data_IF_000044179347
#
_entry.id   IF_000044179347
#
_cell.length_a   1.000
_cell.length_b   1.000
_cell.length_c   1.000
_cell.angle_alpha   90.00
_cell.angle_beta   90.00
_cell.angle_gamma   90.00
#
_symmetry.space_group_name_H-M   'P 1'
#
loop_
_entity.id
_entity.type
_entity.pdbx_description
1 polymer ?
#
# COMPACT_ATOMS: atom_id res chain seq x y z
N UNK A 1 -4.10 3.47 19.17
CA UNK A 1 -4.97 4.72 19.50
C UNK A 1 -5.02 5.61 18.34
N UNK A 2 -6.07 6.23 18.11
CA UNK A 2 -5.53 6.97 16.30
C UNK A 2 -5.15 8.26 16.91
N UNK A 3 -4.08 8.65 16.00
CA UNK A 3 -3.67 10.26 16.15
C UNK A 3 -4.31 11.08 15.50
N UNK A 4 -4.28 12.81 15.89
CA UNK A 4 -4.79 13.36 14.96
C UNK A 4 -4.42 13.41 13.66
N UNK A 5 -3.02 12.93 13.56
CA UNK A 5 -2.40 12.77 12.13
C UNK A 5 -3.27 11.88 11.20
N UNK A 6 -3.43 10.66 11.66
CA UNK A 6 -4.30 9.40 10.84
C UNK A 6 -5.79 10.05 10.34
N UNK A 7 -6.40 11.10 11.73
CA UNK A 7 -7.86 11.24 11.25
C UNK A 7 -7.49 12.41 9.95
N UNK A 8 -6.95 13.34 10.46
CA UNK A 8 -6.34 14.03 8.53
C UNK A 8 -6.00 13.38 7.64
N UNK A 9 -4.70 12.37 7.64
CA UNK A 9 -4.84 11.65 6.31
C UNK A 9 -6.25 10.89 6.10
N UNK A 10 -7.10 10.02 6.95
CA UNK A 10 -8.43 9.65 6.58
C UNK A 10 -9.36 10.60 5.80
N UNK A 11 -9.57 11.71 6.22
CA UNK A 11 -10.27 12.81 5.62
C UNK A 11 -9.96 13.14 4.94
N UNK A 12 -9.04 13.49 4.54
CA UNK A 12 -7.83 13.92 3.60
C UNK A 12 -8.07 13.00 2.12
N UNK A 13 -8.07 11.41 2.55
CA UNK A 13 -8.05 10.61 1.39
C UNK A 13 -9.64 10.50 0.87
N UNK A 14 -10.60 10.19 2.04
CA UNK A 14 -11.89 10.67 1.61
C UNK A 14 -12.40 11.79 0.59
N UNK A 15 -11.69 12.77 1.09
CA UNK A 15 -12.35 14.01 -0.12
C UNK A 15 -11.48 14.24 -1.29
N UNK A 16 -10.75 13.35 -1.11
CA UNK A 16 -10.10 13.06 -2.76
C UNK A 16 -10.87 12.04 -3.57
N UNK A 17 -11.15 11.47 -2.89
CA UNK A 17 -11.89 10.25 -3.31
C UNK A 17 -13.50 10.64 -3.90
N UNK A 18 -14.11 11.73 -3.31
CA UNK A 18 -15.68 12.47 -3.33
C UNK A 18 -15.14 13.73 -4.49
N UNK A 19 -14.14 13.95 -4.62
CA UNK A 19 -13.86 15.34 -4.90
C UNK A 19 -14.08 14.71 -6.79
N UNK A 20 -12.97 13.72 -6.88
CA UNK A 20 -12.82 12.72 -7.74
C UNK A 20 -14.05 12.09 -8.52
N UNK A 21 -14.88 11.36 -7.99
CA UNK A 21 -16.15 10.47 -8.12
C UNK A 21 -17.38 11.80 -8.66
N UNK A 22 -17.50 12.66 -7.70
CA UNK A 22 -18.29 13.63 -7.13
C UNK A 22 -19.13 12.80 -5.80
N UNK A 23 -19.80 13.45 -4.97
CA UNK A 23 -20.67 13.19 -3.94
C UNK A 23 -21.94 12.45 -4.49
N UNK A 24 -21.93 11.00 -3.55
CA UNK A 24 -22.78 9.69 -4.25
C UNK A 24 -23.91 10.23 -3.18
N UNK A 25 -24.09 10.62 -1.91
CA UNK A 25 -24.98 10.72 -0.94
C UNK A 25 -24.78 12.03 -0.38
N UNK A 26 -26.63 12.14 0.42
CA UNK A 26 -26.72 13.58 0.70
C UNK A 26 -25.34 14.41 1.97
N UNK A 27 -24.95 12.89 2.36
CA UNK A 27 -23.81 13.22 3.63
C UNK A 27 -22.70 13.37 3.42
N UNK A 28 -22.03 13.27 2.30
CA UNK A 28 -20.68 13.52 1.14
C UNK A 28 -21.40 14.95 0.45
N UNK A 29 -22.25 15.67 0.16
CA UNK A 29 -23.16 16.68 -0.09
C UNK A 29 -22.71 17.26 0.81
N UNK A 30 -22.86 17.45 1.81
CA UNK A 30 -22.82 18.08 3.03
C UNK A 30 -21.39 18.09 3.73
N UNK A 31 -20.63 17.09 3.43
CA UNK A 31 -19.56 17.25 3.98
C UNK A 31 -18.37 17.88 2.77
N UNK A 32 -18.94 17.90 1.85
CA UNK A 32 -17.59 18.99 0.71
C UNK A 32 -18.56 20.34 1.33
N UNK A 33 -19.86 20.56 1.00
CA UNK A 33 -20.15 22.05 1.31
C UNK A 33 -19.70 22.76 2.48
N UNK A 34 -19.77 21.65 3.79
CA UNK A 34 -18.80 22.29 4.97
C UNK A 34 -17.38 22.33 4.78
N UNK A 35 -16.42 21.54 3.83
CA UNK A 35 -15.42 21.98 4.05
C UNK A 35 -14.75 23.25 2.47
N UNK A 36 -16.03 23.02 1.82
CA UNK A 36 -15.69 24.38 1.15
C UNK A 36 -16.14 25.79 1.65
N UNK A 37 -17.27 26.08 2.72
CA UNK A 37 -17.54 26.78 3.59
C UNK A 37 -15.75 27.49 4.46
N UNK A 38 -15.70 26.26 5.24
CA UNK A 38 -14.34 26.08 5.77
C UNK A 38 -13.09 26.80 4.59
N UNK A 39 -12.65 26.00 3.87
CA UNK A 39 -11.77 27.06 3.08
C UNK A 39 -12.03 28.27 2.54
N UNK A 40 -13.27 28.90 2.44
CA UNK A 40 -13.25 30.55 3.07
C UNK A 40 -13.23 30.98 3.80
N UNK A 41 -12.93 30.71 5.06
CA UNK A 41 -12.20 30.65 6.64
C UNK A 41 -11.03 30.34 6.46
N UNK A 42 -10.52 29.94 5.86
CA UNK A 42 -9.00 29.75 5.92
C UNK A 42 -8.61 28.47 6.64
N UNK A 43 -9.29 27.63 6.48
CA UNK A 43 -9.50 26.34 7.37
C UNK A 43 -9.16 25.27 6.28
N UNK A 44 -9.13 25.43 4.72
CA UNK A 44 -8.82 24.61 3.65
C UNK A 44 -7.81 23.41 4.15
N UNK A 45 -7.03 23.65 4.82
CA UNK A 45 -5.99 22.77 5.38
C UNK A 45 -6.27 21.54 6.36
N UNK A 46 -7.38 21.53 7.01
CA UNK A 46 -7.85 20.55 7.54
C UNK A 46 -8.52 19.58 6.83
N UNK A 47 -8.57 19.81 5.62
CA UNK A 47 -9.02 18.91 4.64
C UNK A 47 -8.02 18.53 3.48
N UNK A 48 -7.10 19.54 3.05
CA UNK A 48 -6.55 19.50 1.75
C UNK A 48 -4.78 19.40 1.95
N UNK A 49 -4.71 19.61 3.66
CA UNK A 49 -3.09 19.44 3.70
C UNK A 49 -2.68 20.99 3.44
N UNK A 50 -1.38 21.55 3.60
CA UNK A 50 -0.75 22.75 3.08
C UNK A 50 -0.49 22.81 1.91
N UNK A 51 -1.16 22.03 1.03
CA UNK A 51 -0.42 21.71 -0.10
C UNK A 51 -0.72 23.39 -1.15
N UNK A 52 -1.95 23.97 -0.61
CA UNK A 52 -2.13 25.56 -1.48
C UNK A 52 -1.22 26.69 -0.65
N UNK A 53 -0.66 26.10 0.69
CA UNK A 53 0.27 27.45 1.80
C UNK A 53 1.55 27.35 1.14
N UNK A 54 2.46 28.45 0.93
CA UNK A 54 3.76 28.26 1.00
C UNK A 54 4.47 28.31 2.39
N UNK A 55 5.68 27.98 2.73
CA UNK A 55 6.30 27.93 3.54
C UNK A 55 6.30 28.89 4.20
N UNK A 56 6.14 30.40 3.77
CA UNK A 56 6.23 31.97 4.71
C UNK A 56 4.69 31.75 5.20
N UNK A 57 3.72 31.51 4.44
CA UNK A 57 2.36 31.71 4.55
C UNK A 57 2.17 30.53 6.05
N UNK A 58 3.09 29.35 6.27
CA UNK A 58 3.11 28.62 7.02
C UNK A 58 3.45 28.92 8.43
N UNK A 59 4.57 29.41 8.62
CA UNK A 59 5.17 29.80 9.47
C UNK A 59 4.61 31.44 10.06
N UNK A 60 3.78 32.16 9.16
CA UNK A 60 2.85 33.32 9.81
C UNK A 60 2.07 32.63 11.13
N UNK A 61 1.57 31.50 9.72
CA UNK A 61 0.43 30.91 11.01
C UNK A 61 0.64 30.67 11.93
N UNK A 62 1.75 30.18 11.95
CA UNK A 62 2.33 29.67 13.44
C UNK A 62 2.56 30.83 14.04
N UNK A 63 3.39 31.66 13.63
CA UNK A 63 3.79 32.80 14.34
C UNK A 63 2.41 33.67 15.01
N UNK A 64 1.02 33.59 14.22
CA UNK A 64 -0.02 33.90 15.03
C UNK A 64 -0.32 33.24 16.53
N UNK A 65 -0.13 32.23 16.73
CA UNK A 65 -0.05 31.32 17.59
C UNK A 65 0.84 30.99 18.77
N UNK A 66 1.98 31.99 18.85
CA UNK A 66 3.14 31.95 19.57
C UNK A 66 4.20 30.93 19.31
N UNK A 67 4.65 30.68 17.87
CA UNK A 67 5.59 29.81 17.23
C UNK A 67 6.10 30.04 16.23
N UNK A 68 6.99 31.10 16.46
CA UNK A 68 7.84 31.95 16.23
C UNK A 68 9.36 31.25 15.43
N UNK A 69 9.17 30.93 14.06
CA UNK A 69 10.19 30.39 13.57
C UNK A 69 10.50 30.84 12.23
N UNK A 70 11.63 30.85 11.57
CA UNK A 70 12.51 30.51 10.24
C UNK A 70 12.59 29.15 9.86
N UNK A 71 13.22 29.21 8.23
CA UNK A 71 13.60 28.08 7.79
C UNK A 71 14.72 27.39 8.43
N UNK A 72 15.69 28.35 9.08
CA UNK A 72 17.18 27.98 9.97
C UNK A 72 16.91 27.46 11.01
N UNK A 73 15.97 28.24 12.01
CA UNK A 73 15.62 27.83 13.26
C UNK A 73 14.39 26.38 13.04
N UNK A 74 13.86 26.31 12.24
CA UNK A 74 12.82 25.18 12.31
C UNK A 74 13.90 23.90 12.11
N UNK A 75 14.99 24.03 11.21
CA UNK A 75 16.05 23.00 11.06
C UNK A 75 16.71 22.59 12.73
N UNK A 76 16.89 23.70 12.49
CA UNK A 76 17.98 23.24 14.35
C UNK A 76 16.92 22.73 15.05
N UNK A 77 15.50 22.80 15.42
CA UNK A 77 14.39 22.30 16.22
C UNK A 77 14.29 21.24 15.83
N UNK A 78 14.17 20.96 14.38
CA UNK A 78 13.56 19.38 13.88
C UNK A 78 15.04 18.58 14.20
N UNK A 79 15.89 18.90 14.22
CA UNK A 79 17.55 18.01 14.55
C UNK A 79 17.48 18.03 16.42
N UNK A 80 17.10 18.75 17.00
CA UNK A 80 17.15 18.56 18.41
C UNK A 80 15.55 17.66 18.83
N UNK A 81 14.50 18.09 18.16
CA UNK A 81 13.22 16.99 18.15
C UNK A 81 13.58 15.34 17.58
N UNK A 82 14.29 15.30 17.13
CA UNK A 82 14.29 14.08 16.49
C UNK A 82 13.08 13.49 15.84
N UNK A 83 12.18 13.65 15.83
CA UNK A 83 10.69 13.52 15.21
C UNK A 83 9.67 14.30 14.69
N UNK A 84 9.12 14.34 13.53
CA UNK A 84 8.07 15.54 13.63
C UNK A 84 6.77 15.42 14.54
N UNK A 85 6.84 14.06 15.51
CA UNK A 85 6.10 14.66 16.22
C UNK A 85 6.26 14.64 17.71
N UNK A 86 7.65 14.79 18.16
CA UNK A 86 8.48 15.37 19.39
C UNK A 86 8.40 16.92 18.88
N UNK A 87 8.42 17.39 17.72
CA UNK A 87 8.57 18.65 17.50
C UNK A 87 7.05 19.39 17.53
N UNK A 88 5.90 18.67 17.13
CA UNK A 88 4.75 18.78 17.30
C UNK A 88 4.03 19.21 18.80
N UNK A 89 4.75 18.11 19.71
CA UNK A 89 3.92 17.73 21.02
C UNK A 89 4.56 19.06 21.78
N UNK A 90 6.07 19.38 21.58
CA UNK A 90 6.89 20.32 21.91
C UNK A 90 6.00 22.31 21.75
N UNK A 91 5.65 22.06 19.93
CA UNK A 91 4.86 23.37 19.77
C UNK A 91 3.30 23.25 20.24
N UNK A 92 2.87 22.50 20.47
CA UNK A 92 1.31 22.38 20.90
C UNK A 92 1.32 22.88 22.33
N UNK A 93 2.28 22.44 22.87
CA UNK A 93 2.54 22.68 24.67
C UNK A 93 2.54 24.72 24.85
N UNK A 94 3.45 24.88 23.19
CA UNK A 94 3.51 26.40 23.18
C UNK A 94 2.56 27.15 23.20
N UNK A 95 1.26 26.40 21.79
CA UNK A 95 0.78 27.21 21.06
C UNK A 95 -0.48 28.41 22.24
N UNK A 96 -0.82 29.16 21.76
CA UNK A 96 -1.99 29.49 21.97
C UNK A 96 -3.38 28.75 21.21
N UNK A 97 -3.17 27.85 20.09
CA UNK A 97 -4.01 27.84 18.87
C UNK A 97 -5.25 26.73 19.70
N UNK A 98 -6.66 27.04 19.60
CA UNK A 98 -7.65 26.20 19.91
C UNK A 98 -8.50 26.21 19.04
N UNK A 99 -9.38 25.67 19.44
CA UNK A 99 -10.77 25.43 18.44
C UNK A 99 -10.33 24.21 17.26
N UNK A 100 -11.03 24.80 16.18
CA UNK A 100 -10.24 24.51 14.66
C UNK A 100 -9.25 24.57 14.30
N UNK A 101 -8.31 25.23 15.12
CA UNK A 101 -6.67 25.50 14.77
C UNK A 101 -6.19 24.74 16.22
N UNK A 102 -6.86 24.02 16.59
CA UNK A 102 -5.60 23.46 17.96
C UNK A 102 -5.16 22.46 17.35
N UNK A 103 -4.82 22.06 16.15
CA UNK A 103 -3.92 20.71 15.54
C UNK A 103 -3.17 21.22 14.52
N UNK A 104 -3.26 22.64 14.19
CA UNK A 104 -2.14 23.50 13.06
C UNK A 104 -0.70 22.93 14.05
N UNK A 105 -0.08 23.53 15.16
CA UNK A 105 0.71 23.23 15.56
C UNK A 105 1.21 21.71 15.16
N UNK A 106 0.87 20.87 15.26
CA UNK A 106 1.24 18.98 15.20
C UNK A 106 1.22 19.13 13.69
N UNK A 107 0.35 19.41 12.82
CA UNK A 107 0.12 19.49 10.97
C UNK A 107 1.51 19.92 10.75
N UNK A 108 1.12 21.34 10.86
CA UNK A 108 2.58 21.89 10.17
C UNK A 108 3.79 21.51 10.61
N UNK A 109 3.97 21.05 11.93
CA UNK A 109 4.96 20.36 11.96
C UNK A 109 5.58 18.88 10.48
N UNK A 110 4.56 18.14 10.86
CA UNK A 110 4.49 17.32 9.87
C UNK A 110 4.92 17.95 8.46
N UNK A 111 4.21 18.88 8.24
CA UNK A 111 4.20 19.48 6.41
C UNK A 111 5.90 19.80 6.59
N UNK A 112 5.80 21.14 7.15
CA UNK A 112 7.59 21.71 7.32
C UNK A 112 8.50 20.63 7.22
N UNK A 113 8.37 19.32 7.72
CA UNK A 113 9.51 18.62 8.11
C UNK A 113 9.24 17.88 6.52
N UNK A 114 8.64 17.38 5.97
CA UNK A 114 8.23 16.87 4.72
C UNK A 114 8.64 17.55 3.63
N UNK A 115 8.74 19.17 3.70
CA UNK A 115 9.14 19.95 2.65
C UNK A 115 10.57 20.18 2.95
N UNK A 116 11.22 20.49 4.37
CA UNK A 116 12.26 21.09 4.46
C UNK A 116 13.70 19.98 4.66
N UNK A 117 13.34 18.83 4.96
CA UNK A 117 13.72 18.35 5.08
C UNK A 117 13.47 16.77 4.61
N UNK A 118 13.27 16.66 3.09
CA UNK A 118 12.82 15.36 1.76
C UNK A 118 13.38 14.23 2.31
N UNK A 119 14.41 14.51 2.67
CA UNK A 119 15.46 13.01 2.70
C UNK A 119 15.08 12.71 4.00
N UNK A 120 14.34 13.18 5.12
CA UNK A 120 14.48 12.63 6.12
C UNK A 120 13.45 10.99 6.41
N UNK A 121 14.67 10.54 7.75
CA UNK A 121 14.17 8.80 7.56
C UNK A 121 12.93 8.93 8.87
N UNK A 122 12.55 10.18 8.90
CA UNK A 122 11.43 9.50 10.26
C UNK A 122 10.19 9.36 9.77
N UNK A 123 9.93 8.08 10.67
CA UNK A 123 9.03 7.14 9.98
C UNK A 123 7.55 8.09 9.25
N UNK A 124 7.21 8.95 10.35
CA UNK A 124 5.62 9.48 10.25
C UNK A 124 6.11 10.48 8.42
N UNK A 125 7.33 10.91 7.90
CA UNK A 125 7.78 11.44 7.12
C UNK A 125 7.47 10.79 5.60
N UNK A 126 7.99 9.34 6.11
CA UNK A 126 8.46 8.06 5.16
C UNK A 126 6.87 7.70 4.88
N UNK A 127 6.12 7.51 5.89
CA UNK A 127 4.92 7.17 5.63
C UNK A 127 4.10 8.13 5.04
N UNK A 128 4.18 9.22 5.46
CA UNK A 128 3.09 10.65 4.97
C UNK A 128 2.97 10.71 3.22
N UNK A 129 4.51 10.54 3.11
CA UNK A 129 4.90 10.41 1.51
C UNK A 129 4.32 9.55 0.61
N UNK A 130 4.10 8.29 1.29
CA UNK A 130 4.02 7.01 0.19
C UNK A 130 2.73 7.01 0.41
N UNK A 131 1.84 7.48 1.88
CA UNK A 131 0.52 7.99 1.84
C UNK A 131 0.12 8.73 0.58
N UNK A 132 0.49 9.58 0.15
CA UNK A 132 0.12 10.56 -0.31
C UNK A 132 0.41 9.80 -2.02
N UNK A 133 0.93 9.17 -2.73
CA UNK A 133 0.90 8.60 -3.61
C UNK A 133 0.22 7.18 -3.97
N UNK A 134 -0.26 6.64 -3.01
CA UNK A 134 -1.40 5.71 -2.88
C UNK A 134 -2.04 6.24 -2.85
N UNK A 135 -2.77 7.29 -2.10
CA UNK A 135 -3.97 7.88 -2.77
C UNK A 135 -4.03 8.73 -3.62
N UNK A 136 -2.75 9.27 -4.37
CA UNK A 136 -2.96 9.36 -5.62
C UNK A 136 -3.34 8.66 -6.98
N UNK A 137 -2.57 7.48 -6.92
CA UNK A 137 -2.72 6.23 -7.31
C UNK A 137 -4.22 5.50 -7.43
N UNK A 138 -5.06 5.87 -6.40
CA UNK A 138 -6.68 5.91 -6.42
C UNK A 138 -7.36 6.20 -7.62
N UNK A 139 -6.79 7.76 -8.31
CA UNK A 139 -8.03 8.14 -8.47
C UNK A 139 -6.90 8.91 -9.92
N UNK A 140 -6.07 8.42 -10.16
CA UNK A 140 -5.16 8.81 -11.36
C UNK A 140 -4.81 7.03 -12.37
N UNK A 141 -5.16 7.44 -14.01
CA UNK A 141 -4.90 6.71 -14.80
C UNK A 141 -3.31 5.74 -14.63
N UNK A 142 -2.59 7.14 -13.94
CA UNK A 142 -0.92 6.87 -14.21
C UNK A 142 -0.63 5.62 -12.22
N UNK A 143 -1.70 5.23 -12.08
CA UNK A 143 -1.27 4.43 -11.00
C UNK A 143 -0.08 3.63 -10.24
N UNK A 144 0.39 2.68 -11.92
CA UNK A 144 1.95 2.06 -11.76
C UNK A 144 3.05 2.40 -11.25
N UNK A 145 2.79 3.97 -11.99
CA UNK A 145 4.19 4.32 -11.78
C UNK A 145 4.06 5.31 -10.64
N UNK A 146 3.30 5.63 -10.11
CA UNK A 146 2.89 6.77 -8.62
C UNK A 146 3.31 5.03 -7.55
N UNK A 147 2.52 3.84 -7.50
CA UNK A 147 3.12 2.84 -6.92
C UNK A 147 4.28 2.61 -7.11
N UNK A 148 5.21 2.70 -8.02
CA UNK A 148 6.79 2.61 -7.91
C UNK A 148 7.52 3.76 -7.51
N UNK A 149 7.27 5.06 -7.31
CA UNK A 149 7.25 5.92 -6.70
C UNK A 149 7.48 5.76 -5.24
N UNK A 150 6.10 5.60 -5.06
CA UNK A 150 5.95 4.59 -3.41
C UNK A 150 6.71 3.88 -3.03
N UNK A 151 7.08 2.70 -3.98
CA UNK A 151 8.24 1.37 -3.36
C UNK A 151 9.18 1.90 -3.75
N UNK A 152 9.97 2.82 -3.99
CA UNK A 152 11.38 3.57 -4.21
C UNK A 152 11.54 3.95 -3.07
N UNK A 153 10.55 5.06 -2.44
CA UNK A 153 10.42 5.62 -1.17
C UNK A 153 10.74 4.87 -0.21
N UNK A 154 9.98 3.80 0.20
CA UNK A 154 9.82 2.74 1.24
C UNK A 154 11.17 2.04 1.16
N UNK A 155 11.36 1.47 0.01
CA UNK A 155 12.55 1.06 -0.18
C UNK A 155 14.04 1.53 0.69
N UNK A 156 14.22 2.79 0.26
CA UNK A 156 15.13 3.76 0.00
C UNK A 156 15.70 4.01 1.81
N UNK A 157 13.67 3.89 2.06
CA UNK A 157 13.82 4.49 3.84
C UNK A 157 14.77 3.01 4.59
N UNK A 158 13.52 1.98 4.19
CA UNK A 158 14.07 0.86 5.10
C UNK A 158 15.05 -0.53 4.45
N UNK A 159 15.75 -0.05 3.46
CA UNK A 159 16.94 -0.57 3.08
C UNK A 159 17.65 -0.03 2.77
N UNK A 160 18.49 1.30 3.71
CA UNK A 160 19.95 1.83 3.81
C UNK A 160 21.19 0.94 3.43
N UNK A 161 21.95 1.06 2.46
CA UNK A 161 23.28 0.49 2.09
C UNK A 161 22.44 -1.39 1.62
N UNK A 162 21.47 -1.14 1.61
CA UNK A 162 20.66 -2.16 1.04
C UNK A 162 20.20 -3.52 2.70
N UNK A 163 20.94 -3.03 3.52
CA UNK A 163 20.80 -3.64 4.58
C UNK A 163 19.11 -3.42 5.25
N UNK A 164 18.15 -4.67 5.70
CA UNK A 164 16.71 -4.04 6.35
C UNK A 164 17.11 -3.62 7.16
N UNK A 165 15.86 -2.67 7.61
CA UNK A 165 15.81 -1.70 8.81
C UNK A 165 14.47 -2.27 8.65
N UNK A 166 14.16 -3.37 9.77
CA UNK A 166 12.91 -4.04 10.29
C UNK A 166 11.97 -3.14 11.13
N UNK A 167 12.62 -2.46 12.53
CA UNK A 167 11.99 -1.95 13.43
C UNK A 167 11.10 -0.45 12.78
N UNK A 168 12.45 -0.43 12.02
CA UNK A 168 12.19 1.00 11.36
C UNK A 168 10.86 1.23 10.61
N UNK A 169 11.08 -0.30 9.50
CA UNK A 169 9.82 -0.12 8.77
C UNK A 169 8.63 -0.59 9.36
N UNK A 170 8.36 -1.74 10.33
CA UNK A 170 6.94 -1.43 11.52
C UNK A 170 7.01 -0.21 11.80
N UNK A 171 7.89 1.02 12.32
CA UNK A 171 7.52 2.36 12.60
C UNK A 171 6.84 2.95 11.28
N UNK A 172 7.33 2.81 10.28
CA UNK A 172 6.60 3.16 8.84
C UNK A 172 5.54 2.96 8.76
N UNK A 173 5.11 1.75 9.05
CA UNK A 173 3.76 0.86 9.12
C UNK A 173 3.25 1.19 9.89
N UNK A 174 3.09 1.62 11.23
CA UNK A 174 2.52 2.36 12.11
C UNK A 174 1.93 3.16 11.70
N UNK A 175 2.73 4.06 11.56
CA UNK A 175 2.37 5.65 10.98
C UNK A 175 1.77 5.88 9.53
N UNK A 176 1.41 5.10 8.93
CA UNK A 176 0.85 4.70 7.50
C UNK A 176 -0.66 4.40 8.03
N UNK A 177 -1.35 4.94 7.22
CA UNK A 177 -3.00 5.11 7.26
C UNK A 177 -3.62 3.61 6.13
N UNK A 178 -2.40 3.23 5.18
CA UNK A 178 -2.39 1.89 4.19
C UNK A 178 -2.20 0.73 5.04
N UNK A 179 -2.24 -0.32 4.26
CA UNK A 179 -1.86 -1.74 4.41
C UNK A 179 -0.99 -1.86 3.31
N UNK A 180 0.38 -1.80 4.06
CA UNK A 180 1.57 -1.22 3.24
C UNK A 180 2.40 -2.76 2.79
N UNK A 181 1.95 -3.51 4.18
CA UNK A 181 2.17 -5.41 3.81
C UNK A 181 1.61 -5.77 2.81
N UNK A 182 0.51 -6.05 2.76
CA UNK A 182 -0.40 -5.99 1.95
C UNK A 182 -0.41 -5.64 0.48
N UNK A 183 -0.50 -4.49 0.42
CA UNK A 183 -0.11 -3.21 -0.73
C UNK A 183 1.68 -3.83 -1.47
N UNK A 184 2.80 -4.19 -0.59
CA UNK A 184 4.12 -4.94 -0.93
C UNK A 184 3.58 -5.87 -1.99
N UNK A 185 2.92 -6.80 -1.60
CA UNK A 185 2.87 -7.89 -2.38
C UNK A 185 1.85 -7.60 -3.52
N UNK A 186 1.03 -7.10 -3.97
CA UNK A 186 0.24 -6.63 -4.89
C UNK A 186 1.16 -5.81 -5.92
N UNK A 187 1.69 -5.03 -5.81
CA UNK A 187 2.18 -4.27 -6.60
C UNK A 187 3.08 -3.94 -7.47
N UNK A 188 3.86 -5.02 -7.27
CA UNK A 188 5.18 -5.81 -8.13
C UNK A 188 3.97 -6.27 -9.38
N UNK A 189 3.10 -6.75 -9.23
CA UNK A 189 2.52 -7.32 -10.42
C UNK A 189 1.85 -6.62 -11.23
N UNK A 190 1.17 -5.07 -10.45
CA UNK A 190 0.88 -3.89 -11.29
C UNK A 190 2.16 -3.33 -12.22
N UNK A 191 3.10 -3.59 -12.03
CA UNK A 191 3.99 -3.05 -12.85
C UNK A 191 4.19 -4.06 -14.57
N UNK A 192 3.66 -5.01 -14.56
CA UNK A 192 3.62 -5.88 -15.91
C UNK A 192 2.72 -5.02 -17.12
N UNK A 193 3.46 -5.07 -18.10
CA UNK A 193 2.91 -4.31 -19.09
C UNK A 193 2.62 -2.86 -19.19
N UNK A 194 3.25 -2.92 -18.61
CA UNK A 194 3.94 -1.00 -18.48
C UNK A 194 5.53 -0.99 -18.78
N UNK A 195 6.04 0.46 -18.89
CA UNK A 195 7.37 0.64 -19.37
C UNK A 195 8.54 0.28 -17.90
N UNK A 196 7.92 0.24 -16.90
CA UNK A 196 8.54 0.09 -15.88
C UNK A 196 8.57 -1.67 -15.36
N UNK A 197 8.39 -2.72 -16.33
CA UNK A 197 8.07 -3.93 -15.53
C UNK A 197 9.23 -4.55 -15.34
N UNK A 198 10.56 -4.33 -15.79
CA UNK A 198 11.39 -4.68 -15.59
C UNK A 198 12.07 -4.42 -13.75
N UNK A 199 11.49 -2.94 -13.43
CA UNK A 199 11.30 -3.33 -11.92
C UNK A 199 11.23 -4.49 -11.32
N UNK A 200 9.84 -4.99 -11.43
CA UNK A 200 8.77 -5.78 -10.42
C UNK A 200 9.80 -6.94 -9.74
N UNK A 201 10.48 -7.37 -10.11
CA UNK A 201 11.17 -8.77 -9.68
C UNK A 201 12.77 -7.92 -8.92
N UNK A 202 13.18 -6.95 -9.02
CA UNK A 202 13.76 -6.37 -8.07
C UNK A 202 13.33 -5.70 -6.40
N UNK A 203 11.97 -5.43 -6.70
CA UNK A 203 10.82 -4.47 -5.83
C UNK A 203 10.38 -5.72 -4.70
N UNK A 204 9.90 -6.93 -5.65
CA UNK A 204 10.12 -7.98 -5.17
C UNK A 204 11.39 -9.00 -3.65
N UNK A 205 12.88 -8.15 -3.96
CA UNK A 205 14.04 -9.03 -3.49
C UNK A 205 13.63 -7.88 -2.49
N UNK A 206 13.73 -6.57 -2.70
CA UNK A 206 13.76 -5.63 -1.53
C UNK A 206 12.94 -6.07 -0.48
N UNK A 207 11.51 -6.41 -1.28
CA UNK A 207 10.16 -6.44 -0.03
C UNK A 207 10.54 -8.09 0.75
N UNK A 208 10.99 -8.50 -0.17
CA UNK A 208 11.03 -10.07 0.79
C UNK A 208 12.04 -10.18 2.08
N UNK A 209 13.11 -8.51 1.94
CA UNK A 209 13.64 -8.53 3.30
C UNK A 209 13.37 -7.69 4.18
N UNK A 210 12.19 -7.40 4.15
CA UNK A 210 10.94 -6.49 5.20
C UNK A 210 10.04 -7.11 5.45
N UNK A 211 9.51 -7.71 4.29
CA UNK A 211 7.97 -8.30 5.02
C UNK A 211 8.33 -9.81 4.80
N UNK A 212 7.46 -10.58 4.74
CA UNK A 212 7.29 -11.91 4.24
C UNK A 212 7.64 -12.48 3.10
N UNK A 213 9.27 -13.29 3.53
CA UNK A 213 10.30 -13.84 1.69
C UNK A 213 9.34 -14.38 1.45
N UNK A 214 8.53 -15.39 1.71
CA UNK A 214 7.93 -16.85 1.54
C UNK A 214 7.33 -15.96 0.31
N UNK A 215 5.95 -14.85 0.54
CA UNK A 215 5.70 -14.43 -0.21
C UNK A 215 5.80 -13.67 -1.22
N UNK A 216 6.78 -13.11 -1.10
CA UNK A 216 7.43 -11.50 -1.67
C UNK A 216 8.59 -12.55 -2.92
N UNK A 217 9.05 -13.88 -2.51
CA UNK A 217 9.67 -14.81 -3.18
C UNK A 217 8.64 -15.18 -4.33
N UNK A 218 7.59 -15.86 -3.81
CA UNK A 218 6.35 -16.20 -4.50
C UNK A 218 6.14 -15.67 -5.85
N UNK A 219 5.69 -14.35 -5.55
CA UNK A 219 5.38 -13.12 -6.35
C UNK A 219 6.44 -12.93 -7.38
N UNK A 220 7.57 -13.21 -7.03
CA UNK A 220 8.96 -13.15 -7.97
C UNK A 220 8.95 -13.98 -8.68
N UNK A 221 8.84 -15.52 -8.78
CA UNK A 221 8.82 -16.43 -9.40
C UNK A 221 7.87 -16.09 -10.63
N UNK A 222 6.32 -16.11 -10.13
CA UNK A 222 5.23 -15.89 -11.25
C UNK A 222 5.54 -14.11 -12.19
N UNK A 223 5.82 -13.10 -11.69
CA UNK A 223 6.53 -11.97 -12.41
C UNK A 223 7.52 -12.24 -12.90
N UNK A 224 8.64 -13.12 -13.02
CA UNK A 224 9.73 -13.55 -13.52
C UNK A 224 9.17 -14.07 -14.51
N UNK A 225 8.21 -15.06 -14.32
CA UNK A 225 8.00 -16.66 -15.80
C UNK A 225 7.10 -15.46 -16.88
N UNK A 226 6.31 -14.47 -16.53
CA UNK A 226 5.44 -13.84 -17.48
C UNK A 226 6.21 -12.56 -18.11
N UNK A 227 7.33 -12.33 -17.59
CA UNK A 227 8.48 -11.47 -17.90
C UNK A 227 9.22 -12.15 -19.31
N UNK A 228 8.92 -13.60 -19.34
CA UNK A 228 9.92 -14.23 -20.30
C UNK A 228 11.52 -15.10 -19.53
N UNK A 229 11.35 -14.90 -18.43
CA UNK A 229 12.90 -14.98 -17.36
C UNK A 229 12.13 -16.36 -16.61
N UNK A 230 12.27 -17.46 -17.91
CA UNK A 230 11.42 -18.59 -17.42
C UNK A 230 12.43 -19.50 -16.92
N UNK A 231 13.68 -19.89 -16.67
CA UNK A 231 14.73 -20.08 -15.68
C UNK A 231 15.28 -19.88 -14.47
N UNK A 232 14.74 -18.52 -14.40
CA UNK A 232 14.72 -17.93 -13.23
C UNK A 232 13.58 -18.02 -12.41
N UNK A 233 12.57 -18.16 -12.52
CA UNK A 233 11.29 -18.29 -12.17
C UNK A 233 11.12 -19.95 -11.79
N UNK A 234 11.37 -20.89 -12.41
CA UNK A 234 11.61 -22.11 -12.18
C UNK A 234 12.35 -22.37 -10.96
N UNK A 235 14.16 -21.42 -11.54
CA UNK A 235 14.78 -21.69 -10.03
C UNK A 235 14.46 -21.23 -8.73
N UNK A 236 13.59 -19.93 -8.77
CA UNK A 236 13.01 -19.64 -7.87
C UNK A 236 11.64 -20.34 -6.67
N UNK A 237 10.73 -20.73 -7.78
CA UNK A 237 9.70 -21.83 -7.41
C UNK A 237 10.55 -22.74 -7.08
N UNK A 238 11.23 -23.52 -7.53
CA UNK A 238 11.78 -24.76 -6.96
C UNK A 238 12.07 -24.95 -5.53
N UNK A 239 13.13 -23.70 -5.67
CA UNK A 239 13.40 -23.02 -4.31
C UNK A 239 12.71 -22.74 -2.92
N UNK A 240 11.17 -22.60 -3.34
CA UNK A 240 10.20 -22.81 -1.99
C UNK A 240 9.58 -23.45 -1.78
N UNK A 241 9.32 -25.01 -3.25
CA UNK A 241 8.97 -25.90 -3.27
C UNK A 241 9.59 -27.12 -2.19
N UNK A 242 10.93 -27.02 -2.16
CA UNK A 242 11.67 -27.85 -1.46
C UNK A 242 11.36 -27.14 0.18
N UNK A 243 11.66 -25.58 0.41
CA UNK A 243 11.30 -25.40 1.79
C UNK A 243 9.88 -25.85 2.68
N UNK A 244 8.86 -25.43 1.34
CA UNK A 244 7.52 -25.32 1.97
C UNK A 244 6.34 -26.17 0.77
N UNK A 245 6.67 -27.15 0.56
CA UNK A 245 6.38 -28.39 -0.77
C UNK A 245 4.98 -28.15 -0.43
N UNK A 246 4.41 -28.21 0.90
CA UNK A 246 3.01 -28.28 0.97
C UNK A 246 1.79 -27.16 0.90
N UNK A 247 2.41 -25.92 1.24
CA UNK A 247 2.18 -24.46 1.63
C UNK A 247 1.18 -23.91 0.52
N UNK A 248 -0.18 -23.79 0.73
CA UNK A 248 -0.82 -23.73 -0.45
C UNK A 248 -0.67 -22.16 -1.67
N UNK A 249 -0.03 -21.03 -0.39
CA UNK A 249 0.51 -19.89 -1.59
C UNK A 249 1.53 -20.82 -2.49
N UNK A 250 2.45 -21.12 -2.13
CA UNK A 250 3.54 -21.82 -2.93
C UNK A 250 3.02 -23.09 -4.07
N UNK A 251 2.04 -23.82 -3.85
CA UNK A 251 1.67 -24.77 -4.60
C UNK A 251 0.46 -23.64 -5.83
N UNK A 252 -0.11 -22.48 -5.21
CA UNK A 252 -0.61 -22.10 -6.45
C UNK A 252 -0.24 -21.15 -7.15
N UNK A 253 1.42 -20.52 -6.49
CA UNK A 253 2.53 -19.67 -7.80
C UNK A 253 2.85 -20.81 -8.49
N UNK A 254 3.32 -22.08 -7.81
CA UNK A 254 3.99 -23.03 -8.80
C UNK A 254 2.71 -23.50 -10.02
N UNK A 255 1.59 -23.61 -9.56
CA UNK A 255 0.57 -23.82 -10.61
C UNK A 255 0.70 -22.50 -11.79
N UNK A 256 0.37 -21.29 -11.67
CA UNK A 256 0.77 -20.04 -11.90
C UNK A 256 2.02 -20.24 -12.97
N UNK A 257 3.42 -20.50 -11.78
CA UNK A 257 4.42 -20.41 -13.30
C UNK A 257 4.62 -21.32 -13.62
N UNK A 258 4.44 -22.20 -14.10
CA UNK A 258 3.94 -23.28 -14.92
C UNK A 258 3.04 -23.32 -15.95
N UNK A 259 2.23 -22.84 -15.83
CA UNK A 259 1.05 -22.24 -16.38
C UNK A 259 1.40 -21.27 -17.90
N UNK A 260 1.99 -20.17 -17.29
CA UNK A 260 2.74 -18.98 -17.95
C UNK A 260 4.03 -19.35 -18.91
N UNK A 261 4.60 -20.56 -18.34
CA UNK A 261 5.68 -21.48 -18.73
C UNK A 261 5.17 -22.09 -19.87
N UNK A 262 3.74 -22.47 -20.52
CA UNK A 262 3.14 -23.44 -21.00
C UNK A 262 3.78 -24.78 -21.01
N UNK A 263 3.89 -25.14 -19.87
CA UNK A 263 4.12 -26.50 -18.27
C UNK A 263 2.68 -27.13 -18.39
N UNK A 264 1.58 -27.20 -18.81
CA UNK A 264 0.20 -27.48 -18.50
C UNK A 264 0.30 -29.03 -17.82
N UNK A 265 1.24 -29.97 -18.03
CA UNK A 265 1.27 -30.93 -17.00
C UNK A 265 1.67 -30.25 -15.42
N UNK A 266 2.94 -29.98 -15.70
CA UNK A 266 2.83 -29.79 -14.50
C UNK A 266 1.82 -28.58 -13.25
N UNK A 267 1.72 -27.57 -14.05
CA UNK A 267 0.76 -26.55 -13.72
C UNK A 267 -0.30 -26.86 -12.96
N UNK A 268 -1.28 -28.49 -13.59
CA UNK A 268 -2.27 -29.42 -13.18
C UNK A 268 -2.34 -30.05 -12.30
N UNK A 269 -0.57 -30.38 -12.24
CA UNK A 269 -0.40 -31.05 -10.66
C UNK A 269 -0.38 -30.52 -9.25
N UNK A 270 0.07 -29.45 -9.43
CA UNK A 270 0.19 -28.36 -8.74
C UNK A 270 -1.08 -27.59 -7.95
N UNK A 271 -1.84 -27.02 -9.06
CA UNK A 271 -3.64 -26.85 -8.88
C UNK A 271 -4.23 -28.05 -7.89
N UNK A 272 -4.33 -28.68 -8.59
CA UNK A 272 -5.03 -30.20 -7.85
C UNK A 272 -4.19 -30.26 -6.19
N UNK A 273 -2.79 -30.37 -6.45
CA UNK A 273 -2.68 -30.30 -5.13
C UNK A 273 -2.67 -29.12 -3.71
N UNK A 274 -2.82 -27.71 -4.27
CA UNK A 274 -3.35 -26.64 -4.17
C UNK A 274 -4.78 -27.05 -3.37
N UNK A 275 -5.50 -27.35 -4.72
CA UNK A 275 -6.85 -27.26 -3.82
C UNK A 275 -7.33 -28.88 -2.70
N UNK A 276 -5.79 -29.82 -2.73
CA UNK A 276 -6.42 -30.45 -1.39
C UNK A 276 -5.63 -29.79 -0.58
N UNK A 277 -4.87 -29.20 -0.66
CA UNK A 277 -4.24 -28.47 0.72
C UNK A 277 -5.27 -27.51 1.77
N UNK A 278 -6.36 -26.63 0.68
CA UNK A 278 -7.03 -26.25 0.57
C UNK A 278 -8.64 -27.08 1.50
N UNK A 279 -8.01 -28.19 1.25
CA UNK A 279 -9.23 -28.75 1.83
C UNK A 279 -9.18 -29.44 3.24
N UNK A 280 -7.60 -28.72 3.93
CA UNK A 280 -7.20 -29.07 5.45
C UNK A 280 -7.44 -27.77 6.15
N UNK A 281 -8.13 -28.16 7.34
CA UNK A 281 -8.58 -27.02 8.19
C UNK A 281 -7.47 -26.43 8.72
N UNK A 282 -6.20 -27.05 8.56
CA UNK A 282 -5.03 -25.39 9.38
C UNK A 282 -4.38 -24.60 7.75
N UNK A 283 -5.51 -24.57 6.65
CA UNK A 283 -5.19 -23.99 5.77
C UNK A 283 -5.11 -22.19 5.73
N UNK A 284 -6.28 -22.09 6.81
CA UNK A 284 -6.86 -20.52 6.47
C UNK A 284 -6.46 -19.32 6.71
N UNK A 285 -4.86 -19.30 7.28
CA UNK A 285 -3.94 -18.75 7.39
C UNK A 285 -3.67 -17.93 5.82
N UNK A 286 -2.80 -19.45 5.12
CA UNK A 286 -2.48 -19.95 3.57
C UNK A 286 -3.26 -18.90 2.65
N UNK A 287 -4.71 -19.17 3.18
CA UNK A 287 -6.05 -18.55 2.26
C UNK A 287 -6.21 -17.28 2.10
N UNK A 288 -5.88 -16.70 3.43
CA UNK A 288 -5.63 -15.30 3.52
C UNK A 288 -4.60 -14.49 2.75
N UNK A 289 -3.42 -15.09 3.16
CA UNK A 289 -2.32 -14.42 2.19
C UNK A 289 -2.72 -15.00 0.70
N UNK A 290 -3.33 -15.80 0.46
CA UNK A 290 -3.68 -16.12 -1.45
C UNK A 290 -4.38 -15.21 -1.91
N UNK A 291 -5.56 -14.51 -1.05
CA UNK A 291 -6.37 -13.29 -1.55
C UNK A 291 -6.09 -12.11 -1.04
N UNK A 292 -4.69 -11.97 -0.21
CA UNK A 292 -4.15 -10.83 -0.26
C UNK A 292 -3.33 -10.57 -2.13
N UNK A 293 -2.59 -11.66 -2.43
CA UNK A 293 -2.01 -12.13 -3.55
C UNK A 293 -2.26 -11.18 -4.75
N UNK A 294 -3.38 -11.13 -5.17
CA UNK A 294 -4.05 -10.42 -5.92
C UNK A 294 -4.16 -11.15 -7.04
N UNK A 295 -3.77 -12.73 -6.43
CA UNK A 295 -3.83 -14.14 -7.42
C UNK A 295 -5.79 -14.38 -7.87
N UNK A 296 -6.22 -14.47 -9.26
CA UNK A 296 -7.36 -14.91 -9.58
C UNK A 296 -7.68 -16.42 -9.13
N UNK A 297 -8.05 -16.46 -7.64
CA UNK A 297 -8.22 -17.85 -7.64
C UNK A 297 -8.79 -18.89 -8.83
N UNK A 298 -8.41 -20.01 -8.90
CA UNK A 298 -9.42 -20.56 -9.44
C UNK A 298 -10.81 -20.31 -9.41
N UNK A 299 -11.94 -20.50 -10.81
CA UNK A 299 -12.94 -19.99 -10.23
C UNK A 299 -13.68 -21.36 -10.02
N UNK A 300 -13.99 -21.16 -8.87
CA UNK A 300 -14.73 -22.70 -7.50
C UNK A 300 -15.22 -23.72 -8.57
N UNK A 301 -14.67 -25.15 -8.69
CA UNK A 301 -15.22 -25.59 -9.49
C UNK A 301 -16.98 -25.51 -9.51
N UNK A 302 -17.32 -25.42 -10.48
CA UNK A 302 -18.93 -25.49 -10.09
C UNK A 302 -19.62 -26.42 -9.45
N UNK A 303 -19.98 -26.54 -8.56
CA UNK A 303 -20.72 -27.46 -7.51
C UNK A 303 -21.33 -28.13 -8.78
N UNK A 304 -21.95 -29.49 -8.12
CA UNK A 304 -22.87 -30.50 -9.04
C UNK A 304 -24.37 -30.05 -9.65
N UNK A 305 -24.75 -29.48 -8.38
CA UNK A 305 -25.94 -27.90 -8.44
C UNK A 305 -25.97 -26.64 -9.32
N UNK A 306 -24.84 -26.47 -9.36
CA UNK A 306 -24.48 -24.89 -9.73
C UNK A 306 -24.70 -24.75 -11.13
N UNK A 307 -25.17 -23.60 -11.86
CA UNK A 307 -24.62 -22.99 -13.40
C UNK A 307 -23.64 -23.97 -13.88
N UNK A 308 -23.97 -25.01 -15.21
CA UNK A 308 -22.86 -24.94 -16.07
C UNK A 308 -22.06 -24.10 -16.75
N UNK A 309 -20.56 -24.32 -16.81
CA UNK A 309 -19.89 -23.30 -17.05
C UNK A 309 -19.97 -22.51 -18.54
N UNK A 310 -20.52 -23.87 -19.61
CA UNK A 310 -20.58 -23.93 -20.95
C UNK A 310 -21.66 -23.23 -21.48
N UNK A 311 -22.31 -22.21 -20.59
CA UNK A 311 -23.49 -21.42 -21.11
C UNK A 311 -24.60 -22.37 -21.54
N UNK A 312 -24.96 -23.38 -21.30
CA UNK A 312 -25.86 -24.39 -21.37
C UNK A 312 -27.30 -23.87 -20.56
N UNK A 313 -27.57 -23.20 -19.29
CA UNK A 313 -27.99 -23.15 -18.24
C UNK A 313 -28.72 -23.83 -17.69
N UNK A 314 -27.62 -25.47 -17.73
CA UNK A 314 -28.19 -26.76 -17.44
C UNK A 314 -27.60 -26.55 -15.85
N UNK A 315 -27.85 -27.21 -15.04
CA UNK A 315 -27.15 -27.88 -13.69
C UNK A 315 -25.78 -28.78 -14.57
N UNK A 316 -24.43 -28.47 -13.77
CA UNK A 316 -23.00 -29.12 -14.04
C UNK A 316 -23.66 -30.49 -14.03
N UNK A 317 -23.91 -31.09 -13.18
CA UNK A 317 -24.16 -32.70 -12.80
C UNK A 317 -25.04 -32.84 -14.20
N UNK A 318 -25.61 -31.92 -15.16
CA UNK A 318 -26.81 -32.80 -16.02
C UNK A 318 -26.13 -32.09 -17.73
N UNK A 319 -24.79 -31.52 -17.16
CA UNK A 319 -24.19 -30.91 -18.44
C UNK A 319 -23.12 -31.91 -18.79
N UNK A 320 -21.98 -31.20 -18.40
CA UNK A 320 -20.33 -31.58 -18.05
C UNK A 320 -19.72 -32.45 -17.18
N UNK A 321 -21.17 -32.79 -15.91
CA UNK A 321 -20.45 -33.55 -14.54
C UNK A 321 -21.06 -35.08 -14.87
N UNK A 322 -21.62 -35.09 -16.48
CA UNK A 322 -21.94 -36.64 -16.57
C UNK A 322 -20.57 -37.57 -16.64
N UNK A 323 -20.78 -38.61 -15.76
CA UNK A 323 -19.57 -39.81 -16.32
C UNK A 323 -19.76 -40.10 -17.17
N UNK A 324 -18.36 -40.09 -18.01
CA UNK A 324 -17.90 -40.37 -19.59
C UNK A 324 -18.25 -42.10 -19.19
#
# INVERSE_FOLDING_TARGET
MTTPAHLFKTARRQMRKIRHRGPQSETERRLLASADQQREQGLGWRYDGFREWTDAQLFESLARFGICLDEASFREKALIAGSPTALGESWQALSTAQGKWRDLPTLAARDLWRRLLPDSRAPEVVADQVDELLEEAEVRPSRPSLWLKAAQRLVWACLPDGKPDRPFFEAVSRESGSDLVGWMIEMPAALLGTADEAEAPGLCEAFARLGDEKAMRAERAEILSRLGRGDEARTEIAALLDRHGEDPLVLLKAGAVHEALRDVPASQQFFRRYEEALRQPSSARSIAAAGRAGVALPAPRAGPNDRCPCGSGKKYKRCHGLPS
#
